data_IF_841396461208
#
_entry.id   IF_841396461208
#
_cell.length_a   1.000
_cell.length_b   1.000
_cell.length_c   1.000
_cell.angle_alpha   90.00
_cell.angle_beta   90.00
_cell.angle_gamma   90.00
#
_symmetry.space_group_name_H-M   'P 1'
#
loop_
_entity.id
_entity.type
_entity.pdbx_description
1 polymer ?
#
# COMPACT_ATOMS: atom_id res chain seq x y z
N UNK A 1 1.80 8.71 -10.41
CA UNK A 1 1.39 9.19 -11.50
C UNK A 1 -0.22 9.91 -11.02
N UNK A 2 -1.42 9.16 -10.82
CA UNK A 2 -2.17 9.47 -10.39
C UNK A 2 -2.33 10.69 -9.12
N UNK A 3 -1.66 10.93 -8.51
CA UNK A 3 -1.92 11.46 -6.88
C UNK A 3 -1.26 13.10 -7.22
N UNK A 4 0.01 12.79 -8.58
CA UNK A 4 0.54 14.12 -8.52
C UNK A 4 -0.35 14.71 -9.67
N UNK A 5 -0.96 14.43 -10.72
CA UNK A 5 -2.36 15.19 -11.55
C UNK A 5 -3.38 15.42 -10.13
N UNK A 6 -2.95 14.68 -9.34
CA UNK A 6 -4.90 15.31 -8.58
C UNK A 6 -4.02 15.91 -7.92
N UNK A 7 -2.58 16.02 -6.83
CA UNK A 7 -2.22 17.50 -6.13
C UNK A 7 -1.97 18.81 -7.12
N UNK A 8 -1.44 18.73 -8.05
CA UNK A 8 -1.66 19.61 -9.26
C UNK A 8 -2.81 20.38 -9.25
N UNK A 9 -4.30 19.76 -9.68
CA UNK A 9 -5.32 19.88 -9.85
C UNK A 9 -5.62 21.04 -8.71
N UNK A 10 -5.58 19.99 -7.59
CA UNK A 10 -5.34 21.08 -6.12
C UNK A 10 -5.01 22.32 -5.85
N UNK A 11 -3.80 22.12 -6.28
CA UNK A 11 -2.74 23.63 -6.58
C UNK A 11 -3.55 24.43 -7.27
N UNK A 12 -4.20 23.72 -8.36
CA UNK A 12 -4.82 25.06 -9.53
C UNK A 12 -5.85 25.30 -9.18
N UNK A 13 -6.75 24.70 -8.40
CA UNK A 13 -8.30 25.12 -7.87
C UNK A 13 -8.01 26.33 -6.51
N UNK A 14 -7.12 25.58 -5.76
CA UNK A 14 -7.10 26.47 -4.86
C UNK A 14 -6.40 28.02 -5.10
N UNK A 15 -5.72 28.24 -5.89
CA UNK A 15 -5.24 29.00 -6.58
C UNK A 15 -6.63 29.84 -7.27
N UNK A 16 -7.31 29.54 -7.67
CA UNK A 16 -8.66 30.20 -8.58
C UNK A 16 -9.30 30.82 -7.37
N UNK A 17 -9.67 30.11 -6.40
CA UNK A 17 -10.15 30.42 -5.56
C UNK A 17 -10.09 31.04 -4.34
N UNK A 18 -9.14 32.01 -4.65
CA UNK A 18 -8.66 33.00 -3.26
C UNK A 18 -7.26 33.08 -2.89
N UNK A 19 -6.94 31.92 -3.32
CA UNK A 19 -4.93 31.80 -3.29
C UNK A 19 -4.82 31.42 -1.66
N UNK A 20 -5.73 31.58 -0.53
CA UNK A 20 -5.26 31.52 0.70
C UNK A 20 -5.33 30.36 1.06
N UNK A 21 -5.41 28.91 0.60
CA UNK A 21 -5.67 27.72 0.82
C UNK A 21 -4.49 26.95 -0.07
N UNK A 22 -3.56 27.94 -0.89
CA UNK A 22 -2.53 27.36 -1.80
C UNK A 22 -1.29 27.31 -1.50
N UNK A 23 -1.25 27.88 0.16
CA UNK A 23 0.03 27.18 0.84
C UNK A 23 -0.18 25.41 1.16
N UNK A 24 -1.65 25.41 1.41
CA UNK A 24 -1.72 24.43 2.20
C UNK A 24 -2.03 23.06 1.25
N UNK A 25 -2.23 23.40 0.11
CA UNK A 25 -2.48 22.83 -1.06
C UNK A 25 -0.69 22.19 -1.15
N UNK A 26 0.49 23.06 -1.34
CA UNK A 26 1.70 22.97 -2.00
C UNK A 26 2.34 21.99 -0.64
N UNK A 27 1.50 22.10 0.56
CA UNK A 27 2.38 21.27 1.61
C UNK A 27 2.25 20.13 1.36
N UNK A 28 0.61 19.77 1.16
CA UNK A 28 -0.05 18.14 0.90
C UNK A 28 0.63 17.49 -0.56
N UNK A 29 1.45 18.23 -1.09
CA UNK A 29 2.40 17.67 -2.48
C UNK A 29 3.53 16.84 -1.99
N UNK A 30 4.15 16.63 -1.47
CA UNK A 30 5.29 15.43 -0.56
C UNK A 30 4.03 14.37 -0.16
N UNK A 31 3.25 14.65 0.84
CA UNK A 31 2.75 13.51 1.62
C UNK A 31 1.34 12.89 0.80
N UNK A 32 0.96 13.22 -0.80
CA UNK A 32 0.52 13.00 -1.98
C UNK A 32 1.34 11.78 -2.39
N UNK A 33 2.91 12.21 -2.60
CA UNK A 33 3.60 11.37 -3.44
C UNK A 33 3.88 10.38 -2.55
N UNK A 34 4.18 9.90 -1.21
CA UNK A 34 4.65 9.39 -0.24
C UNK A 34 3.47 8.37 -0.18
N UNK A 35 2.11 8.55 -0.25
CA UNK A 35 1.24 7.81 0.39
C UNK A 35 0.96 7.51 -1.04
N UNK A 36 1.48 7.46 -2.73
CA UNK A 36 1.12 6.57 -3.59
C UNK A 36 2.55 5.72 -2.95
N UNK A 37 3.70 5.88 -3.02
CA UNK A 37 4.72 4.82 -2.43
C UNK A 37 4.07 4.03 -1.44
N UNK A 38 3.85 4.46 -0.96
CA UNK A 38 2.90 3.58 0.94
C UNK A 38 1.84 2.81 0.15
N UNK A 39 0.76 3.18 -0.17
CA UNK A 39 -0.36 3.09 -0.32
C UNK A 39 -0.37 1.46 -1.55
N UNK A 40 0.59 1.45 -2.18
CA UNK A 40 0.54 0.52 -3.60
C UNK A 40 1.15 -0.65 -2.98
N UNK A 41 1.85 -1.07 -2.22
CA UNK A 41 2.70 -1.98 -1.34
C UNK A 41 1.62 -2.65 -0.67
N UNK A 42 0.81 -1.56 0.15
CA UNK A 42 -0.35 -2.21 1.03
C UNK A 42 -1.51 -3.00 0.40
N UNK A 43 -1.77 -2.36 -0.67
CA UNK A 43 -2.86 -2.97 -1.49
C UNK A 43 -2.61 -3.68 -2.03
N UNK A 44 -1.18 -4.28 -2.74
CA UNK A 44 -0.90 -5.73 -3.41
C UNK A 44 -0.12 -6.74 -2.17
N UNK A 45 -0.18 -6.27 -0.65
CA UNK A 45 -0.32 -7.58 -0.08
C UNK A 45 -2.05 -7.32 0.72
N UNK A 46 -2.97 -6.96 0.57
CA UNK A 46 -4.13 -7.02 0.88
C UNK A 46 -4.82 -7.85 -0.40
N UNK A 47 -3.93 -7.77 -1.10
CA UNK A 47 -5.41 -8.26 -2.53
C UNK A 47 -4.15 -9.85 -3.06
N UNK A 48 -3.04 -9.72 -2.97
CA UNK A 48 -2.47 -10.66 -3.25
C UNK A 48 -2.58 -11.90 -2.47
N UNK A 49 -2.61 -12.96 -3.53
CA UNK A 49 -3.28 -13.96 -2.93
C UNK A 49 -2.29 -14.74 -2.09
N UNK A 50 -1.22 -15.07 -2.34
CA UNK A 50 -0.24 -15.66 -1.43
C UNK A 50 -0.14 -14.88 -0.45
N UNK A 51 -0.65 -13.59 0.43
CA UNK A 51 -0.58 -12.74 1.70
C UNK A 51 -2.05 -13.46 2.20
N UNK A 52 -3.01 -13.04 1.28
CA UNK A 52 -4.26 -13.55 1.95
C UNK A 52 -4.38 -14.81 2.07
N UNK A 53 -3.42 -16.20 1.69
CA UNK A 53 -3.84 -17.09 2.52
C UNK A 53 -3.10 -16.50 4.22
N UNK A 54 -4.18 -16.88 5.30
CA UNK A 54 -3.72 -17.60 6.45
C UNK A 54 -2.53 -18.01 6.43
N UNK A 55 -1.56 -17.91 7.28
CA UNK A 55 -0.48 -18.84 7.68
C UNK A 55 -1.40 -19.40 8.96
N UNK A 56 -2.17 -20.75 8.22
CA UNK A 56 -2.53 -21.77 8.83
C UNK A 56 -0.88 -22.26 9.14
N UNK A 57 -0.58 -22.04 10.29
CA UNK A 57 0.67 -22.10 10.59
C UNK A 57 1.09 -23.97 10.75
N UNK A 58 1.45 -24.26 9.00
CA UNK A 58 2.35 -25.65 9.11
C UNK A 58 3.59 -25.00 9.16
N UNK A 59 4.14 -25.12 10.05
CA UNK A 59 5.81 -24.64 10.00
C UNK A 59 6.03 -26.05 9.30
N UNK A 60 7.01 -25.86 8.15
CA UNK A 60 7.36 -27.42 7.89
C UNK A 60 8.24 -28.10 8.23
N UNK A 61 8.38 -27.70 9.78
CA UNK A 61 9.20 -28.62 10.33
C UNK A 61 8.35 -29.80 10.99
N UNK A 62 6.97 -29.74 11.23
CA UNK A 62 5.58 -30.22 11.74
C UNK A 62 5.98 -31.56 10.44
N UNK A 63 5.67 -30.91 9.23
CA UNK A 63 5.60 -31.94 7.73
C UNK A 63 6.51 -32.95 7.59
N UNK A 64 7.65 -32.58 8.36
CA UNK A 64 8.88 -33.30 7.92
C UNK A 64 8.92 -34.27 8.84
N UNK A 65 8.46 -34.84 9.98
CA UNK A 65 8.28 -35.59 10.87
C UNK A 65 7.01 -36.30 10.25
N UNK A 66 6.00 -36.32 10.01
CA UNK A 66 5.30 -37.14 9.12
C UNK A 66 5.38 -37.77 8.25
N UNK A 67 6.45 -37.40 7.43
CA UNK A 67 6.56 -38.31 5.85
C UNK A 67 7.84 -39.50 6.67
N UNK A 68 8.64 -38.89 7.92
CA UNK A 68 9.99 -40.02 8.23
C UNK A 68 9.02 -41.53 9.30
N UNK A 69 7.50 -40.89 9.72
CA UNK A 69 6.57 -42.11 10.67
C UNK A 69 5.98 -42.90 9.66
N UNK A 70 6.12 -43.19 8.34
CA UNK A 70 5.43 -44.13 7.56
C UNK A 70 6.16 -45.64 8.28
N UNK A 71 5.87 -46.30 9.28
CA UNK A 71 6.62 -47.71 9.26
C UNK A 71 6.25 -48.58 7.54
N UNK A 72 7.22 -49.00 7.35
CA UNK A 72 7.33 -50.47 6.56
C UNK A 72 5.93 -51.37 6.34
#
# INVERSE_FOLDING_TARGET
MIFSYLSNSMVVITNQLGGDLTWYAIMLRPFGNDLETCVVPWVFYLTHPVFRRKSVGVIPVLQRDKINFTPP
#
